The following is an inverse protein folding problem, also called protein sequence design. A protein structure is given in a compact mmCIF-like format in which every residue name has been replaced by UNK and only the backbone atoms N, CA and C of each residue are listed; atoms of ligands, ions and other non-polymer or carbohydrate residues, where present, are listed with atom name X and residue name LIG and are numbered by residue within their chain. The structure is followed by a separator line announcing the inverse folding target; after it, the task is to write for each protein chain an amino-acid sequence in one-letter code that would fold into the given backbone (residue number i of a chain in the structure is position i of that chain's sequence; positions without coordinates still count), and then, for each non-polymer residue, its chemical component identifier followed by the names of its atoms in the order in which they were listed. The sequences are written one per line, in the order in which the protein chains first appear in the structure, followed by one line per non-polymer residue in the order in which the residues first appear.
data_IF_030986589717
#
_entry.id   IF_030986589717
#
_cell.length_a   1.000
_cell.length_b   1.000
_cell.length_c   1.000
_cell.angle_alpha   90.00
_cell.angle_beta   90.00
_cell.angle_gamma   90.00
#
_symmetry.space_group_name_H-M   'P 1'
#
loop_
_entity.id
_entity.type
_entity.pdbx_description
1 polymer ?
#
# COMPACT_ATOMS: atom_id res chain seq x y z
N UNK A 1 -29.37 -11.14 -3.51
CA UNK A 1 -29.31 -11.90 -2.18
C UNK A 1 -28.61 -13.56 -2.17
N UNK A 2 -28.28 -13.83 -3.30
CA UNK A 2 -27.99 -15.10 -3.31
C UNK A 2 -26.45 -15.23 -3.21
N UNK A 3 -25.69 -13.98 -3.97
CA UNK A 3 -24.25 -13.94 -3.77
C UNK A 3 -23.52 -13.29 -2.83
N UNK A 4 -24.46 -13.18 -1.36
CA UNK A 4 -24.21 -12.42 -0.17
C UNK A 4 -23.47 -14.13 0.43
N UNK A 5 -24.69 -14.84 0.54
CA UNK A 5 -24.72 -15.92 1.66
C UNK A 5 -23.10 -17.33 0.62
N UNK A 6 -22.96 -17.19 -0.20
CA UNK A 6 -21.93 -17.84 -0.98
C UNK A 6 -20.99 -17.44 -0.59
N UNK A 7 -20.33 -16.28 -0.20
CA UNK A 7 -19.04 -15.82 0.70
C UNK A 7 -19.19 -15.94 2.27
N UNK A 8 -20.12 -16.14 3.13
CA UNK A 8 -20.41 -16.37 4.48
C UNK A 8 -19.80 -17.24 4.91
N UNK A 9 -20.17 -18.79 4.55
CA UNK A 9 -19.73 -19.71 4.77
C UNK A 9 -18.20 -20.26 4.59
N UNK A 10 -17.52 -19.55 3.71
CA UNK A 10 -16.09 -19.46 3.49
C UNK A 10 -15.06 -18.79 4.50
N UNK A 11 -16.00 -17.51 4.46
CA UNK A 11 -15.25 -16.69 5.71
C UNK A 11 -15.44 -16.79 6.96
N UNK A 12 -16.59 -17.34 7.29
CA UNK A 12 -16.60 -17.90 8.56
C UNK A 12 -15.97 -19.47 9.23
N UNK A 13 -16.08 -20.19 8.19
CA UNK A 13 -14.82 -21.33 8.19
C UNK A 13 -13.36 -20.43 8.48
N UNK A 14 -12.78 -19.94 7.89
CA UNK A 14 -11.82 -19.38 7.30
C UNK A 14 -11.53 -18.84 8.99
N UNK A 15 -12.13 -17.63 9.43
CA UNK A 15 -11.90 -17.07 10.09
C UNK A 15 -12.44 -17.27 11.61
N UNK A 16 -13.53 -18.22 11.95
CA UNK A 16 -14.07 -17.55 13.11
C UNK A 16 -13.53 -19.35 13.73
N UNK A 17 -13.70 -20.44 13.08
CA UNK A 17 -13.02 -21.45 13.79
C UNK A 17 -12.24 -21.55 14.54
N UNK A 18 -11.67 -22.44 15.39
CA UNK A 18 -10.09 -21.91 16.34
C UNK A 18 -9.31 -22.99 15.37
N UNK A 19 -7.67 -23.13 15.76
CA UNK A 19 -7.58 -24.15 15.42
C UNK A 19 -6.19 -23.49 13.64
N UNK A 20 -6.58 -22.03 12.89
CA UNK A 20 -5.48 -21.80 12.45
C UNK A 20 -4.40 -21.43 12.51
N UNK A 21 -3.39 -21.15 11.38
CA UNK A 21 -2.31 -21.05 11.62
C UNK A 21 -1.62 -20.10 11.06
N UNK A 22 -2.35 -19.04 10.40
CA UNK A 22 -2.17 -18.07 9.83
C UNK A 22 -2.27 -16.69 10.67
N UNK A 23 -1.54 -15.66 11.38
CA UNK A 23 -2.37 -14.38 11.83
C UNK A 23 -2.28 -13.50 11.27
N UNK A 24 -3.41 -12.91 11.59
CA UNK A 24 -3.40 -11.62 11.15
C UNK A 24 -3.03 -10.43 12.11
N UNK A 25 -1.92 -9.77 11.56
CA UNK A 25 -0.76 -8.34 12.37
C UNK A 25 -1.86 -7.60 12.76
N UNK A 26 -2.89 -7.04 12.07
CA UNK A 26 -4.05 -6.03 11.98
C UNK A 26 -4.81 -6.18 13.77
N UNK A 27 -5.53 -7.50 13.36
CA UNK A 27 -6.43 -7.70 14.44
C UNK A 27 -6.31 -8.53 15.48
N UNK A 28 -4.72 -9.27 15.67
CA UNK A 28 -4.02 -10.35 16.39
C UNK A 28 -4.78 -11.18 16.48
N UNK A 29 -5.78 -11.71 15.86
CA UNK A 29 -6.75 -13.48 15.48
C UNK A 29 -5.96 -14.04 15.02
N UNK A 30 -5.75 -14.74 15.00
CA UNK A 30 -5.61 -16.76 14.03
C UNK A 30 -6.54 -17.09 13.35
N UNK A 31 -6.45 -16.87 11.85
CA UNK A 31 -7.28 -17.22 10.94
C UNK A 31 -6.82 -19.14 10.03
N UNK A 32 -7.43 -19.91 9.08
CA UNK A 32 -7.40 -20.80 8.61
C UNK A 32 -6.40 -20.27 7.12
N UNK A 33 -7.04 -19.30 6.81
CA UNK A 33 -6.42 -18.77 5.42
C UNK A 33 -6.87 -17.30 5.47
N UNK A 34 -5.92 -16.71 4.85
CA UNK A 34 -6.09 -15.61 4.19
C UNK A 34 -7.24 -15.72 2.88
N UNK A 35 -8.26 -14.79 2.60
CA UNK A 35 -9.11 -14.95 1.60
C UNK A 35 -8.57 -14.13 0.00
N UNK A 36 -8.85 -14.35 -0.95
CA UNK A 36 -8.30 -14.70 -2.31
C UNK A 36 -9.14 -13.32 -2.80
N UNK A 37 -8.28 -12.38 -3.18
CA UNK A 37 -8.89 -11.31 -4.13
C UNK A 37 -9.67 -12.10 -5.30
N UNK A 38 -10.77 -11.60 -5.41
CA UNK A 38 -11.41 -12.43 -6.59
C UNK A 38 -11.49 -13.51 -6.57
N UNK A 39 -11.04 -14.35 -7.82
CA UNK A 39 -10.54 -15.31 -8.15
C UNK A 39 -9.18 -15.67 -7.74
N UNK A 40 -8.17 -15.12 -7.28
CA UNK A 40 -6.68 -14.93 -6.51
C UNK A 40 -5.94 -14.91 -8.47
N UNK A 41 -4.47 -15.81 -8.05
CA UNK A 41 -4.25 -15.73 -9.53
C UNK A 41 -4.68 -15.91 -10.50
N UNK A 42 -6.20 -16.58 -10.44
CA UNK A 42 -6.57 -17.31 -11.70
C UNK A 42 -7.36 -15.70 -12.37
N UNK A 43 -7.40 -14.55 -11.51
CA UNK A 43 -8.06 -13.59 -11.98
C UNK A 43 -7.22 -12.48 -12.37
N UNK A 44 -6.12 -12.46 -12.26
CA UNK A 44 -4.38 -11.84 -12.33
C UNK A 44 -3.91 -11.78 -14.11
N UNK A 45 -4.24 -10.76 -14.77
CA UNK A 45 -3.92 -10.68 -16.43
C UNK A 45 -2.37 -11.53 -16.70
N UNK A 46 -2.85 -12.59 -17.45
CA UNK A 46 -1.38 -13.41 -17.70
C UNK A 46 0.12 -12.57 -17.95
N UNK A 47 0.05 -10.98 -18.55
CA UNK A 47 1.07 -10.19 -18.57
C UNK A 47 1.04 -9.90 -17.02
N UNK A 48 0.70 -9.50 -16.51
CA UNK A 48 1.08 -9.39 -15.08
C UNK A 48 2.10 -10.68 -14.55
N UNK A 49 1.36 -11.46 -14.76
CA UNK A 49 2.11 -13.10 -14.51
C UNK A 49 3.68 -12.88 -15.00
N UNK A 50 3.50 -12.50 -16.61
CA UNK A 50 4.66 -13.12 -17.36
C UNK A 50 6.11 -11.75 -17.13
N UNK A 51 5.25 -10.96 -16.78
CA UNK A 51 6.03 -9.99 -15.90
C UNK A 51 6.50 -9.89 -14.51
N UNK A 52 5.60 -10.54 -13.81
CA UNK A 52 5.89 -11.16 -12.15
C UNK A 52 5.77 -9.72 -11.72
N UNK A 53 4.88 -8.98 -11.74
CA UNK A 53 4.64 -7.79 -10.85
C UNK A 53 4.43 -8.14 -9.43
N UNK A 54 5.65 -7.38 -8.89
CA UNK A 54 5.27 -7.34 -7.30
C UNK A 54 4.50 -6.62 -7.01
N UNK A 55 3.65 -6.74 -5.84
CA UNK A 55 2.44 -6.03 -5.12
C UNK A 55 1.82 -6.85 -4.08
N UNK A 56 0.03 -7.21 -4.37
CA UNK A 56 -0.29 -8.00 -3.57
C UNK A 56 -0.58 -9.17 -4.12
N UNK A 57 -0.10 -9.93 -2.74
CA UNK A 57 -0.21 -11.42 -2.74
C UNK A 57 -2.14 -11.73 -2.94
N UNK A 58 -2.76 -11.79 -4.24
CA UNK A 58 -3.85 -11.91 -4.74
C UNK A 58 -4.66 -13.02 -4.26
N UNK A 59 -3.77 -14.20 -3.54
CA UNK A 59 -4.17 -15.65 -3.03
C UNK A 59 -4.47 -15.56 -2.01
N UNK A 60 -3.65 -14.92 -1.29
CA UNK A 60 -3.57 -14.74 0.21
C UNK A 60 -4.22 -12.86 1.00
N UNK A 61 -4.99 -12.45 0.29
CA UNK A 61 -5.69 -10.93 0.47
C UNK A 61 -6.03 -10.23 1.49
N UNK A 62 -7.47 -10.89 1.92
CA UNK A 62 -8.26 -10.36 2.66
C UNK A 62 -8.06 -11.04 3.89
N UNK A 63 -8.05 -10.27 4.97
CA UNK A 63 -8.27 -11.38 6.36
C UNK A 63 -9.94 -11.28 6.78
N UNK A 64 -10.29 -12.57 6.56
CA UNK A 64 -11.82 -12.92 6.97
C UNK A 64 -12.22 -12.66 8.24
N UNK A 65 -11.31 -12.12 9.42
CA UNK A 65 -11.86 -11.48 10.52
C UNK A 65 -12.08 -10.20 10.73
N UNK A 66 -11.03 -9.41 9.94
CA UNK A 66 -11.43 -7.77 10.37
C UNK A 66 -11.01 -7.08 8.92
N UNK A 67 -10.85 -7.59 7.92
CA UNK A 67 -11.10 -7.01 6.22
C UNK A 67 -9.83 -6.19 5.63
N UNK A 68 -8.74 -6.68 6.72
CA UNK A 68 -7.34 -6.06 6.45
C UNK A 68 -7.41 -6.97 4.88
N UNK A 69 -6.55 -6.17 3.98
CA UNK A 69 -5.68 -6.33 2.72
C UNK A 69 -3.90 -6.68 3.34
N UNK A 70 -3.78 -7.48 1.99
CA UNK A 70 -2.31 -8.22 2.70
C UNK A 70 -1.15 -6.68 2.72
N UNK A 71 -1.11 -5.76 1.37
CA UNK A 71 -0.34 -4.61 1.36
C UNK A 71 -0.82 -4.02 2.76
N UNK A 72 -1.31 -4.17 3.56
CA UNK A 72 -1.78 -3.13 4.71
C UNK A 72 -1.33 -4.13 6.07
N UNK A 73 -1.37 -5.02 6.06
CA UNK A 73 -0.73 -5.89 6.90
C UNK A 73 0.38 -5.94 7.00
N UNK A 74 1.39 -5.86 5.50
CA UNK A 74 2.76 -5.51 5.29
C UNK A 74 3.18 -4.64 6.07
N UNK A 75 2.28 -3.18 5.19
CA UNK A 75 2.97 -2.05 5.76
C UNK A 75 3.26 -1.79 7.52
N UNK A 76 1.89 -2.54 8.14
CA UNK A 76 2.01 -2.71 9.72
C UNK A 76 3.26 -3.28 10.46
N UNK A 77 3.55 -4.46 9.23
CA UNK A 77 5.15 -5.18 10.05
C UNK A 77 6.42 -4.52 9.72
N UNK A 78 6.22 -3.66 8.45
CA UNK A 78 7.37 -2.81 8.00
C UNK A 78 7.34 -1.38 9.50
N UNK A 79 6.43 -0.54 9.22
CA UNK A 79 6.38 0.16 10.24
C UNK A 79 6.49 -0.42 11.98
N UNK A 80 6.30 -1.31 11.97
CA UNK A 80 6.86 -2.06 13.51
C UNK A 80 8.99 -2.34 13.70
N UNK A 81 8.79 -3.23 12.33
CA UNK A 81 10.50 -3.26 12.41
C UNK A 81 11.43 -2.41 12.18
N UNK A 82 10.85 -1.25 11.19
CA UNK A 82 11.82 -0.29 11.13
C UNK A 82 11.80 0.65 12.40
N UNK A 83 10.54 0.65 13.38
CA UNK A 83 10.83 2.01 14.31
C UNK A 83 9.78 2.76 14.30
N UNK A 84 9.10 3.17 13.00
CA UNK A 84 8.34 4.58 11.82
C UNK A 84 6.92 4.37 13.08
N UNK A 85 6.53 3.05 12.77
CA UNK A 85 5.12 3.28 14.08
C UNK A 85 5.60 4.37 15.28
N UNK A 86 6.75 4.06 16.12
CA UNK A 86 7.04 4.81 17.54
C UNK A 86 7.52 5.83 16.75
N UNK A 87 8.03 6.26 16.29
CA UNK A 87 8.45 7.87 15.27
C UNK A 87 7.27 8.61 15.39
N UNK A 88 6.62 8.49 14.65
CA UNK A 88 4.76 9.25 14.48
C UNK A 88 4.27 9.38 15.14
N UNK A 89 5.11 9.30 17.02
CA UNK A 89 4.65 10.39 17.77
C UNK A 89 5.26 11.45 17.95
N UNK A 90 4.05 11.87 18.64
CA UNK A 90 4.26 13.92 19.05
C UNK A 90 4.37 14.60 17.08
N UNK A 91 4.11 13.69 16.16
CA UNK A 91 4.65 14.18 14.82
C UNK A 91 2.91 14.36 13.84
N UNK A 92 3.20 15.76 12.95
CA UNK A 92 2.07 15.25 11.86
C UNK A 92 2.34 14.46 10.64
N UNK A 93 1.16 13.81 10.36
CA UNK A 93 1.30 12.42 9.64
C UNK A 93 0.07 13.26 8.60
N UNK A 94 0.87 12.77 7.46
CA UNK A 94 -0.98 12.65 6.24
C UNK A 94 -0.86 11.56 5.67
N UNK A 95 -1.74 10.97 5.11
CA UNK A 95 -2.02 9.82 4.99
C UNK A 95 -3.02 9.69 3.72
N UNK A 96 -2.48 9.29 2.85
CA UNK A 96 -3.64 9.19 1.49
C UNK A 96 -4.30 7.86 1.36
N UNK A 97 -5.58 7.61 0.74
CA UNK A 97 -6.22 6.76 0.81
C UNK A 97 -6.11 5.36 2.25
N UNK A 98 -6.41 6.07 3.20
CA UNK A 98 -6.13 5.37 4.17
C UNK A 98 -7.15 4.14 4.56
N UNK A 99 -6.42 3.20 4.55
CA UNK A 99 -6.89 1.62 4.81
C UNK A 99 -7.63 1.29 5.71
N UNK A 100 -8.82 0.26 5.94
CA UNK A 100 -9.58 -0.17 6.40
C UNK A 100 -8.86 0.02 8.59
N UNK A 101 -8.02 -0.25 8.60
CA UNK A 101 -7.26 -0.71 10.12
C UNK A 101 -6.32 0.02 10.11
N UNK A 102 -5.08 0.23 9.46
CA UNK A 102 -3.95 0.89 9.48
C UNK A 102 -4.06 2.22 10.06
N UNK A 103 -4.89 2.97 10.10
CA UNK A 103 -5.26 4.20 10.66
C UNK A 103 -5.48 4.29 12.19
N UNK A 104 -5.78 3.16 12.97
CA UNK A 104 -5.84 2.29 13.98
C UNK A 104 -4.81 2.65 14.73
N UNK A 105 -3.74 1.87 13.90
CA UNK A 105 -2.89 1.62 14.38
C UNK A 105 -1.87 3.30 14.83
N UNK A 106 -1.87 3.81 13.35
CA UNK A 106 -1.17 5.00 13.44
C UNK A 106 -1.88 5.90 14.59
N UNK A 107 -3.28 6.43 14.78
CA UNK A 107 -3.57 7.13 15.91
C UNK A 107 -3.26 6.35 17.16
N UNK A 108 -3.11 5.72 17.55
CA UNK A 108 -2.70 4.68 18.89
C UNK A 108 -1.31 4.82 18.93
N UNK A 109 0.04 5.31 17.90
CA UNK A 109 0.94 5.62 18.23
C UNK A 109 1.31 6.78 19.05
N UNK A 110 -0.07 7.51 18.61
CA UNK A 110 -0.11 9.18 19.62
C UNK A 110 0.57 10.21 18.46
N UNK A 111 0.31 10.40 17.50
CA UNK A 111 0.74 11.89 16.61
C UNK A 111 0.23 12.77 17.22
N UNK A 112 0.96 14.02 16.89
CA UNK A 112 0.46 15.14 17.14
C UNK A 112 -0.71 15.62 16.25
N UNK A 113 -0.54 15.24 15.21
CA UNK A 113 -1.63 15.65 14.34
C UNK A 113 -1.98 13.88 12.87
N UNK A 114 -2.86 13.61 12.56
CA UNK A 114 -2.83 12.86 11.71
C UNK A 114 -4.02 13.21 10.95
N UNK A 115 -4.05 13.44 9.93
CA UNK A 115 -4.86 14.12 8.99
C UNK A 115 -4.74 12.71 7.80
N UNK A 116 -6.09 12.25 7.69
CA UNK A 116 -6.62 11.44 6.32
C UNK A 116 -6.99 11.77 5.24
N UNK A 117 -6.35 11.75 4.15
CA UNK A 117 -6.80 12.45 3.18
C UNK A 117 -6.94 11.11 1.70
N UNK A 118 -7.99 11.39 0.68
CA UNK A 118 -8.28 11.26 -0.50
C UNK A 118 -8.48 11.91 -1.77
N UNK A 119 -8.57 11.39 -3.29
CA UNK A 119 -8.69 12.81 -3.98
C UNK A 119 -10.62 12.49 -4.13
N UNK A 120 -11.50 11.23 -3.54
CA UNK A 120 -12.41 11.09 -3.84
C UNK A 120 -13.08 10.87 -2.69
N UNK A 121 -12.86 11.43 -1.48
CA UNK A 121 -13.26 10.53 -0.21
C UNK A 121 -15.03 10.31 0.01
N UNK A 122 -14.87 8.67 0.59
CA UNK A 122 -15.59 7.90 0.80
C UNK A 122 -16.45 8.47 1.76
N UNK A 123 -15.87 9.22 3.53
CA UNK A 123 -15.94 9.06 4.73
C UNK A 123 -15.67 10.98 5.06
N UNK A 124 -16.83 11.32 5.90
CA UNK A 124 -16.56 12.85 6.08
C UNK A 124 -15.22 13.10 6.60
N UNK A 125 -14.62 12.23 7.53
CA UNK A 125 -13.85 12.12 8.30
C UNK A 125 -12.21 12.22 7.12
N UNK A 126 -12.42 11.68 6.12
CA UNK A 126 -11.50 11.83 5.23
C UNK A 126 -11.24 13.12 4.26
N UNK A 127 -10.28 14.09 4.61
CA UNK A 127 -10.07 15.52 3.54
C UNK A 127 -10.13 15.04 2.44
N UNK A 128 -10.51 16.00 1.72
CA UNK A 128 -10.68 16.47 -0.28
C UNK A 128 -9.26 16.82 -0.51
N UNK A 129 -7.92 15.70 -1.10
CA UNK A 129 -6.67 16.51 -1.25
C UNK A 129 -6.61 15.37 -2.70
N UNK A 130 -5.98 16.52 -4.16
CA UNK A 130 -5.25 16.33 -4.41
C UNK A 130 -4.01 15.85 -4.27
N UNK A 131 -3.17 14.69 -4.52
CA UNK A 131 -1.83 14.29 -4.67
C UNK A 131 -0.91 15.45 -5.67
N UNK A 132 -1.63 15.66 -6.78
CA UNK A 132 -1.17 16.74 -7.65
C UNK A 132 -0.95 18.10 -7.18
N UNK A 133 -1.63 18.48 -6.21
CA UNK A 133 -2.01 20.14 -5.80
C UNK A 133 -2.01 19.87 -4.38
N UNK A 134 -1.69 19.88 -3.66
CA UNK A 134 -1.79 19.89 -2.05
C UNK A 134 -2.02 21.50 -1.49
N UNK A 135 -2.94 21.68 -1.29
CA UNK A 135 -3.51 22.77 -0.34
C UNK A 135 -2.89 22.35 1.40
N UNK A 136 -1.55 22.33 1.35
CA UNK A 136 -0.85 22.04 2.82
C UNK A 136 0.44 22.91 2.57
N UNK A 137 0.47 23.88 3.52
CA UNK A 137 2.13 24.23 3.21
C UNK A 137 3.30 23.59 2.85
N UNK A 138 4.16 24.05 2.82
CA UNK A 138 5.57 23.39 2.35
C UNK A 138 6.27 23.20 3.69
N UNK A 139 6.99 22.33 3.87
CA UNK A 139 7.47 21.98 4.70
C UNK A 139 6.95 21.74 6.45
N UNK A 140 5.61 21.62 6.27
CA UNK A 140 4.59 21.14 7.45
C UNK A 140 4.46 20.09 8.10
N UNK A 141 4.70 19.24 7.07
CA UNK A 141 4.46 17.64 7.75
C UNK A 141 5.71 16.97 8.13
N UNK A 142 5.19 16.09 8.80
CA UNK A 142 6.51 15.22 9.55
C UNK A 142 6.68 13.56 8.26
N UNK A 143 5.38 13.32 8.00
CA UNK A 143 5.14 12.08 7.20
C UNK A 143 4.18 12.01 6.44
N UNK A 144 4.57 11.63 4.95
CA UNK A 144 3.56 11.45 4.15
C UNK A 144 3.61 9.78 4.04
N UNK A 145 2.03 9.18 3.61
CA UNK A 145 2.03 7.46 4.06
C UNK A 145 1.36 7.58 2.46
N UNK A 146 1.43 7.00 1.56
CA UNK A 146 0.53 6.52 -0.07
C UNK A 146 0.98 5.38 -0.08
N UNK A 147 0.11 4.11 0.65
CA UNK A 147 0.52 3.09 0.08
C UNK A 147 -0.24 2.34 -1.27
N UNK A 148 0.40 2.00 -2.10
CA UNK A 148 -0.58 1.47 -3.24
C UNK A 148 -1.52 2.42 -3.81
N UNK A 149 -1.25 3.96 -3.77
CA UNK A 149 -1.73 4.87 -4.46
C UNK A 149 -0.85 5.53 -5.68
N UNK A 150 0.15 5.63 -5.52
CA UNK A 150 0.40 5.97 -6.98
C UNK A 150 0.34 5.24 -8.36
N UNK A 151 0.16 4.26 -8.32
CA UNK A 151 -0.43 3.80 -9.63
C UNK A 151 -1.59 4.58 -10.40
N UNK A 152 -1.90 4.87 -9.28
CA UNK A 152 -3.76 5.82 -9.29
C UNK A 152 -3.51 7.29 -9.66
N UNK A 153 -2.60 7.93 -9.83
CA UNK A 153 -2.36 9.32 -9.95
C UNK A 153 -1.30 9.70 -11.45
N UNK A 154 -2.31 10.82 -12.23
CA UNK A 154 -1.81 10.44 -13.47
C UNK A 154 -0.34 11.04 -13.50
N UNK A 155 0.25 11.95 -12.79
CA UNK A 155 1.68 12.71 -12.85
C UNK A 155 2.51 12.32 -11.49
N UNK A 156 3.40 11.35 -12.14
CA UNK A 156 4.45 10.67 -10.86
C UNK A 156 5.28 11.83 -10.06
N UNK A 157 5.88 12.66 -10.98
CA UNK A 157 7.08 13.32 -10.87
C UNK A 157 6.14 14.69 -9.91
N UNK A 158 5.03 15.01 -10.48
CA UNK A 158 4.56 15.89 -9.85
C UNK A 158 3.76 15.69 -8.43
N UNK A 159 3.26 14.16 -8.31
CA UNK A 159 2.89 13.76 -7.42
C UNK A 159 4.09 13.61 -6.19
N UNK A 160 5.13 13.00 -6.48
CA UNK A 160 6.68 12.84 -5.69
C UNK A 160 6.95 14.70 -5.31
N UNK A 161 7.36 15.53 -6.40
CA UNK A 161 7.19 16.68 -5.75
C UNK A 161 7.12 17.68 -5.10
N UNK A 162 5.47 17.43 -4.73
CA UNK A 162 4.12 18.02 -3.89
C UNK A 162 4.45 17.20 -3.16
N UNK A 163 4.53 16.14 -2.49
CA UNK A 163 5.22 15.12 -1.32
C UNK A 163 6.20 15.44 -1.03
N UNK A 164 7.68 15.44 -1.41
CA UNK A 164 8.75 16.90 -1.57
C UNK A 164 8.62 18.02 -1.16
N UNK A 165 7.42 18.81 -1.17
CA UNK A 165 7.13 19.79 -0.68
C UNK A 165 6.83 20.14 0.32
N UNK A 166 5.50 19.17 0.62
CA UNK A 166 5.01 19.74 1.71
C UNK A 166 5.71 18.70 3.76
N UNK A 167 6.75 17.64 2.65
CA UNK A 167 7.73 17.68 3.86
C UNK A 167 8.58 18.46 4.64
N UNK A 168 8.63 17.64 5.69
CA UNK A 168 9.75 19.04 6.51
C UNK A 168 11.17 18.27 6.30
N UNK A 169 12.13 19.29 6.10
CA UNK A 169 13.68 18.55 6.16
C UNK A 169 13.50 17.55 7.61
N UNK A 170 14.16 16.60 6.69
CA UNK A 170 14.21 15.33 7.45
C UNK A 170 13.05 14.02 7.42
N UNK A 171 11.88 14.57 7.39
CA UNK A 171 11.24 13.88 7.58
C UNK A 171 10.51 12.60 6.47
N UNK A 172 9.74 12.30 7.05
CA UNK A 172 9.89 10.45 5.99
C UNK A 172 8.49 10.47 4.45
N UNK A 173 8.78 9.76 3.56
CA UNK A 173 7.86 9.16 2.89
C UNK A 173 7.54 7.32 2.90
N UNK A 174 6.42 7.04 2.82
CA UNK A 174 5.95 5.84 2.52
C UNK A 174 5.39 5.77 1.28
N UNK A 175 5.67 5.01 0.20
CA UNK A 175 5.07 5.41 -1.34
C UNK A 175 4.92 4.29 -1.91
N UNK A 176 5.09 3.06 -1.38
CA UNK A 176 4.41 1.33 -2.11
C UNK A 176 3.33 1.67 -3.44
N UNK A 177 4.07 0.95 -4.14
CA UNK A 177 3.77 0.94 -5.57
C UNK A 177 3.83 -0.43 -6.10
N UNK A 178 2.62 -1.18 -6.88
CA UNK A 178 3.38 -2.31 -7.59
C UNK A 178 3.99 -2.16 -8.52
N UNK A 179 5.22 -3.10 -9.32
CA UNK A 179 6.13 -2.68 -9.71
C UNK A 179 6.64 -4.26 -10.72
N UNK A 180 6.97 -4.54 -11.48
CA UNK A 180 7.89 -5.54 -12.13
C UNK A 180 9.10 -5.35 -12.16
N UNK A 181 10.02 -5.92 -11.20
CA UNK A 181 11.66 -6.06 -11.51
C UNK A 181 12.15 -6.36 -12.81
N UNK A 182 11.63 -7.09 -13.65
CA UNK A 182 11.40 -7.68 -15.53
C UNK A 182 11.56 -6.27 -15.94
N UNK A 183 10.81 -5.13 -15.95
CA UNK A 183 10.64 -4.11 -16.89
C UNK A 183 11.71 -2.98 -16.18
N UNK A 184 12.26 -2.40 -17.21
CA UNK A 184 12.98 -1.65 -16.87
C UNK A 184 12.73 -0.25 -16.80
N UNK A 185 11.72 -0.24 -17.38
CA UNK A 185 11.34 1.79 -17.73
C UNK A 185 9.68 1.07 -17.10
N UNK A 186 9.53 1.97 -16.78
CA UNK A 186 8.13 2.40 -15.92
C UNK A 186 7.16 3.08 -17.52
N UNK A 187 6.16 2.22 -18.30
CA UNK A 187 5.16 2.44 -19.28
C UNK A 187 3.65 2.89 -18.84
N UNK A 188 3.13 4.02 -19.80
CA UNK A 188 1.91 3.55 -19.49
C UNK A 188 1.26 4.43 -21.50
N UNK A 189 0.06 3.95 -21.94
CA UNK A 189 -0.05 4.54 -23.14
C UNK A 189 -1.96 5.37 -22.84
N UNK A 190 -1.90 6.47 -23.34
CA UNK A 190 -2.91 7.58 -23.42
C UNK A 190 -4.13 6.69 -23.76
N UNK A 191 -4.13 5.84 -24.90
CA UNK A 191 -4.99 4.83 -25.35
C UNK A 191 -5.67 3.55 -24.71
N UNK A 192 -4.99 3.35 -23.64
CA UNK A 192 -5.26 2.47 -22.23
C UNK A 192 -6.29 3.07 -21.46
N UNK A 193 -7.36 3.67 -22.12
CA UNK A 193 -8.34 4.77 -21.28
C UNK A 193 -9.84 3.85 -20.86
N UNK A 194 -9.87 2.59 -20.96
CA UNK A 194 -10.95 1.58 -20.31
C UNK A 194 -10.36 0.79 -19.23
N UNK A 195 -11.72 0.55 -18.41
CA UNK A 195 -11.09 -0.39 -17.12
C UNK A 195 -11.11 -1.54 -17.74
N UNK A 196 -11.03 -2.38 -19.22
CA UNK A 196 -10.94 -3.51 -19.29
C UNK A 196 -9.15 -3.51 -20.17
N UNK A 197 -9.07 -2.54 -20.58
CA UNK A 197 -7.68 -2.29 -21.01
C UNK A 197 -6.47 -1.94 -20.12
N UNK A 198 -6.75 -1.37 -19.14
CA UNK A 198 -6.44 -1.05 -18.06
C UNK A 198 -6.02 -2.37 -17.19
N UNK A 199 -7.41 -3.19 -16.93
CA UNK A 199 -6.58 -4.44 -16.51
C UNK A 199 -5.65 -5.23 -16.97
N UNK A 200 -5.80 -5.74 -18.53
CA UNK A 200 -4.87 -6.12 -19.32
C UNK A 200 -3.64 -5.73 -19.45
N UNK A 201 -2.73 -4.35 -19.39
CA UNK A 201 -2.05 -3.67 -19.23
C UNK A 201 -1.42 -3.22 -18.23
N UNK A 202 -1.95 -2.90 -17.20
CA UNK A 202 -1.51 -2.70 -15.76
C UNK A 202 -1.96 -3.23 -14.54
N UNK A 203 -3.12 -4.68 -14.25
CA UNK A 203 -3.12 -5.49 -13.43
C UNK A 203 -4.60 -5.24 -12.96
N UNK A 204 -4.80 -3.86 -12.81
CA UNK A 204 -5.94 -3.34 -12.09
C UNK A 204 -7.08 -2.18 -12.97
N UNK A 205 -8.19 -2.46 -12.73
CA UNK A 205 -9.32 -1.45 -13.32
C UNK A 205 -8.76 0.08 -13.83
N UNK A 206 -8.16 0.91 -12.77
CA UNK A 206 -7.65 1.89 -12.38
C UNK A 206 -6.62 2.10 -12.07
N UNK A 207 -5.59 1.22 -12.56
CA UNK A 207 -4.11 2.07 -12.60
C UNK A 207 -4.06 2.79 -14.13
N UNK A 208 -3.38 3.54 -13.95
CA UNK A 208 -3.12 4.53 -15.16
C UNK A 208 -1.56 4.12 -15.77
N UNK A 209 -0.56 3.02 -15.28
CA UNK A 209 0.46 3.11 -15.54
C UNK A 209 0.77 1.37 -14.85
N UNK A 210 2.06 0.98 -15.41
CA UNK A 210 2.84 -0.19 -15.13
C UNK A 210 4.19 -0.10 -14.46
N UNK A 211 4.16 0.26 -13.34
CA UNK A 211 5.75 0.67 -13.19
C UNK A 211 6.62 -0.28 -13.00
N UNK A 212 8.37 0.06 -13.83
CA UNK A 212 9.24 -1.16 -13.85
C UNK A 212 10.42 -0.64 -12.56
N UNK A 213 11.16 -1.18 -12.72
CA UNK A 213 13.02 -1.35 -11.77
C UNK A 213 13.13 0.86 -11.62
N UNK A 214 12.63 1.24 -12.59
CA UNK A 214 13.01 2.76 -12.60
C UNK A 214 11.52 3.52 -11.78
N UNK A 215 10.88 2.70 -10.77
CA UNK A 215 10.23 3.72 -10.27
C UNK A 215 11.08 4.33 -8.60
N UNK A 216 11.67 3.39 -8.47
CA UNK A 216 12.70 3.73 -7.30
C UNK A 216 13.61 5.25 -7.81
N UNK A 217 14.47 4.93 -8.94
CA UNK A 217 14.54 6.16 -9.29
C UNK A 217 13.96 7.88 -9.73
N UNK A 218 12.60 6.80 -10.16
CA UNK A 218 11.96 7.97 -9.97
C UNK A 218 11.31 8.99 -8.94
N UNK A 219 11.11 8.31 -8.04
CA UNK A 219 10.57 8.76 -7.05
C UNK A 219 11.72 10.14 -6.01
N UNK A 220 12.77 9.27 -6.37
CA UNK A 220 14.35 9.63 -5.72
C UNK A 220 14.52 11.16 -6.32
N UNK A 221 14.04 11.37 -8.02
CA UNK A 221 14.24 12.37 -8.44
C UNK A 221 13.49 13.63 -7.85
N UNK A 222 12.26 13.37 -7.20
CA UNK A 222 12.16 15.07 -6.78
C UNK A 222 12.88 15.40 -5.84
N UNK A 223 14.41 14.48 -4.91
CA UNK A 223 15.39 15.05 -4.11
C UNK A 223 15.24 13.93 -2.80
N UNK A 224 14.54 13.19 -2.97
CA UNK A 224 14.43 11.93 -2.18
C UNK A 224 15.74 11.44 -1.57
N UNK A 225 16.10 10.97 -0.37
CA UNK A 225 16.86 9.79 -0.12
C UNK A 225 16.64 8.38 0.02
N UNK A 226 17.00 7.85 -0.61
CA UNK A 226 16.46 5.88 -0.52
C UNK A 226 16.51 5.69 0.82
N UNK A 227 15.42 4.72 1.28
CA UNK A 227 15.68 4.29 2.60
C UNK A 227 14.44 3.13 2.08
N UNK A 228 15.19 2.40 0.92
CA UNK A 228 14.31 1.09 0.83
C UNK A 228 15.22 0.12 0.84
N UNK A 229 13.72 -1.02 1.64
CA UNK A 229 14.61 -2.29 2.14
C UNK A 229 13.83 -3.41 1.51
N UNK A 230 14.64 -3.97 1.25
CA UNK A 230 13.82 -5.74 1.11
C UNK A 230 13.47 -6.17 2.07
N UNK A 231 12.31 -7.20 2.31
CA UNK A 231 11.62 -8.12 2.71
C UNK A 231 12.13 -8.49 4.00
N UNK A 232 13.39 -9.70 3.51
CA UNK A 232 14.41 -10.54 4.47
C UNK A 232 14.50 -9.50 5.04
N UNK A 233 15.70 -8.06 4.49
CA UNK A 233 16.46 -7.46 5.54
C UNK A 233 15.74 -6.60 6.51
N UNK A 234 14.09 -6.59 7.23
CA UNK A 234 13.50 -5.89 7.95
C UNK A 234 12.41 -6.92 8.65
N UNK A 235 12.48 -8.01 7.96
CA UNK A 235 11.33 -8.65 8.38
C UNK A 235 12.23 -10.54 8.16
N UNK A 236 13.21 -10.51 8.48
CA UNK A 236 13.82 -12.41 7.57
C UNK A 236 13.26 -12.88 9.03
N UNK A 237 12.56 -12.49 10.32
CA UNK A 237 12.05 -13.69 11.43
C UNK A 237 10.96 -13.68 11.25
N UNK A 238 9.99 -12.86 10.17
CA UNK A 238 8.96 -13.19 9.43
C UNK A 238 8.62 -14.44 8.63
N UNK A 239 7.82 -15.13 9.01
CA UNK A 239 6.99 -15.93 7.63
C UNK A 239 6.04 -15.28 6.96
N UNK A 240 6.20 -14.66 5.48
CA UNK A 240 5.10 -14.17 4.78
C UNK A 240 3.93 -15.13 4.25
N UNK A 241 4.26 -16.38 4.96
CA UNK A 241 2.83 -17.13 4.31
C UNK A 241 2.26 -17.71 5.06
N UNK A 242 2.53 -17.16 6.52
CA UNK A 242 2.04 -17.40 8.30
C UNK A 242 1.00 -16.05 8.23
N UNK A 243 2.10 -14.56 7.98
CA UNK A 243 1.71 -13.20 8.03
C UNK A 243 0.70 -13.02 6.72
N UNK A 244 0.47 -13.59 5.57
CA UNK A 244 -0.06 -13.64 4.52
C UNK A 244 0.39 -12.35 3.98
N UNK A 245 1.81 -12.29 3.45
CA UNK A 245 2.28 -10.70 2.70
C UNK A 245 3.04 -10.89 1.25
N UNK A 246 3.29 -10.02 0.61
CA UNK A 246 4.11 -10.73 -0.20
C UNK A 246 6.17 -10.34 -0.11
N UNK A 247 6.27 -11.64 0.18
CA UNK A 247 8.04 -11.00 0.43
C UNK A 247 8.57 -10.70 -0.46
N UNK A 248 8.44 -10.55 -1.73
CA UNK A 248 9.14 -10.31 -2.70
C UNK A 248 8.95 -8.33 -3.07
N UNK A 249 7.70 -7.95 -2.31
CA UNK A 249 7.32 -6.46 -2.39
C UNK A 249 8.20 -5.75 -1.52
N UNK A 250 9.37 -4.87 -1.32
CA UNK A 250 10.51 -4.50 -0.29
C UNK A 250 9.36 -3.06 0.01
N UNK A 251 10.14 -2.55 1.51
CA UNK A 251 9.59 -1.48 2.01
C UNK A 251 9.91 0.03 1.15
N UNK A 252 9.20 0.60 0.86
CA UNK A 252 9.33 2.22 0.33
C UNK A 252 9.23 3.58 1.03
N UNK A 253 10.48 3.38 1.99
CA UNK A 253 10.16 4.19 2.80
C UNK A 253 11.85 5.05 2.37
N UNK A 254 11.40 6.39 1.90
CA UNK A 254 11.99 7.49 1.13
C UNK A 254 12.57 8.50 2.83
N UNK A 255 13.28 9.49 2.57
CA UNK A 255 14.05 10.37 3.70
C UNK A 255 13.52 11.88 2.97
N UNK A 256 13.38 12.91 3.19
CA UNK A 256 13.64 14.49 2.38
C UNK A 256 14.92 14.78 3.47
N UNK A 257 16.28 14.81 2.72
CA UNK A 257 17.33 15.79 3.31
C UNK A 257 17.38 16.57 4.26
N UNK A 258 17.78 17.20 5.46
CA UNK A 258 18.18 18.00 6.70
C UNK A 258 18.05 18.76 5.52
#
# INVERSE_FOLDING_TARGET
MALQLTKVLPYAISGWIPGGRRHCVLCGRRVWRFMPYRNGSRSVAPLMHALEVVGSDVDNFECPRCGAHDRERHLLLYLRASGMLKWMKDRSILHFAPEKRLPRWIQAAGPADYTACDLCPLSPHVRRVDMLDMDIASASVDMVIANHVLEHVDDVDRASSEIFRVLKPGGYSILQTPYSAKLQHTWSDEGIDTPQARLQAYGQEDHVRLFGRDVFERIEAAGFESRVRQHDDLLGDTDPSLAGVNRAEPFFLYRKPA
#
